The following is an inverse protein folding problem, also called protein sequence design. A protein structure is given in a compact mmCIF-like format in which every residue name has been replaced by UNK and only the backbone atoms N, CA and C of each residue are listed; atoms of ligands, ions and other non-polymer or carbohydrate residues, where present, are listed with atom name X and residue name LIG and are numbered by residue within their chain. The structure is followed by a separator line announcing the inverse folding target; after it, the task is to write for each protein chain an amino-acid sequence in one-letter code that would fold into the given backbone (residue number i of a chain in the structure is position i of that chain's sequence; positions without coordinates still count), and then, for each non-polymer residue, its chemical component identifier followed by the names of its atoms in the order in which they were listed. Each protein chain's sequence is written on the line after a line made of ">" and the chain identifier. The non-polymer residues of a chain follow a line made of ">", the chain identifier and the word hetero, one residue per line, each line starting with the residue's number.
data_IF_521025847530
#
_entry.id   IF_521025847530
#
_cell.length_a   1.000
_cell.length_b   1.000
_cell.length_c   1.000
_cell.angle_alpha   90.00
_cell.angle_beta   90.00
_cell.angle_gamma   90.00
#
_symmetry.space_group_name_H-M   'P 1'
#
loop_
_entity.id
_entity.type
_entity.pdbx_description
1 polymer ?
#
# COMPACT_ATOMS: atom_id res chain seq x y z
N UNK A 1 39.74 4.19 6.78
CA UNK A 1 38.10 4.67 6.38
C UNK A 1 37.32 3.58 7.24
N UNK A 2 36.91 3.84 8.37
CA UNK A 2 35.42 3.27 9.09
C UNK A 2 34.36 3.20 8.26
N UNK A 3 33.66 2.20 7.20
CA UNK A 3 32.82 1.54 7.11
C UNK A 3 31.79 2.33 8.52
N UNK A 4 31.21 3.37 8.51
CA UNK A 4 30.36 3.62 9.70
C UNK A 4 29.23 2.13 9.26
N UNK A 5 28.88 1.15 9.88
CA UNK A 5 28.14 0.24 9.36
C UNK A 5 26.57 0.88 10.06
N UNK A 6 25.92 1.39 8.88
CA UNK A 6 24.94 2.28 8.76
C UNK A 6 23.79 1.12 9.13
N UNK A 7 23.22 1.09 10.67
CA UNK A 7 23.13 0.17 11.51
C UNK A 7 21.43 -0.08 10.83
N UNK A 8 20.35 -0.76 10.42
CA UNK A 8 19.19 -0.73 10.11
C UNK A 8 18.29 -0.19 11.23
N UNK A 9 17.50 0.61 10.78
CA UNK A 9 16.51 1.12 11.40
C UNK A 9 14.45 1.10 10.61
N UNK A 10 13.82 1.47 11.58
CA UNK A 10 12.81 1.31 11.47
C UNK A 10 12.29 2.87 10.47
N UNK A 11 11.73 3.03 9.86
CA UNK A 11 10.71 4.30 9.25
C UNK A 11 9.32 3.54 9.50
N UNK A 12 8.49 4.13 10.70
CA UNK A 12 7.02 3.76 10.73
C UNK A 12 6.38 5.16 10.13
N UNK A 13 5.47 4.94 9.55
CA UNK A 13 4.88 5.81 8.67
C UNK A 13 3.05 5.96 8.41
N UNK A 14 2.64 7.11 8.21
CA UNK A 14 1.36 7.27 8.00
C UNK A 14 0.87 8.32 7.18
N UNK A 15 -0.34 7.97 6.64
CA UNK A 15 -0.76 9.02 5.66
C UNK A 15 -2.50 9.61 6.15
N UNK A 16 -2.68 10.83 6.45
CA UNK A 16 -4.28 10.93 5.74
C UNK A 16 -4.15 11.70 4.53
N UNK A 17 -5.54 11.13 4.07
CA UNK A 17 -5.92 11.18 2.47
C UNK A 17 -7.30 11.97 2.34
N UNK A 18 -7.27 12.45 1.24
CA UNK A 18 -8.69 12.95 0.71
C UNK A 18 -10.28 12.22 0.72
N UNK A 19 -9.34 10.53 0.30
CA UNK A 19 -10.29 9.64 -0.06
C UNK A 19 -9.83 8.14 0.02
N UNK A 20 -10.22 7.50 -0.55
CA UNK A 20 -9.42 5.54 -0.67
C UNK A 20 -8.88 5.27 -1.81
N UNK A 21 -9.40 6.17 -2.82
CA UNK A 21 -8.83 5.96 -4.11
C UNK A 21 -6.99 6.30 -4.25
N UNK A 22 -5.80 5.62 -5.08
CA UNK A 22 -4.71 5.78 -5.02
C UNK A 22 -4.72 6.64 -5.85
N UNK A 23 -5.61 6.40 -7.14
CA UNK A 23 -5.50 7.22 -8.45
C UNK A 23 -5.93 8.35 -8.35
N UNK A 24 -7.04 8.69 -7.57
CA UNK A 24 -7.53 9.75 -7.74
C UNK A 24 -7.82 10.73 -6.47
N UNK A 25 -7.17 10.35 -5.34
CA UNK A 25 -7.12 10.89 -3.92
C UNK A 25 -6.06 11.32 -3.54
N UNK A 26 -5.25 12.59 -3.04
CA UNK A 26 -4.36 13.11 -2.62
C UNK A 26 -3.94 12.56 -1.30
N UNK A 27 -2.70 12.16 -0.71
CA UNK A 27 -2.07 12.29 0.23
C UNK A 27 -2.18 13.89 1.02
N UNK A 28 -2.77 14.16 2.22
CA UNK A 28 -2.84 15.60 2.83
C UNK A 28 -2.00 15.47 3.91
N UNK A 29 -1.37 15.12 4.62
CA UNK A 29 -0.44 14.31 5.70
C UNK A 29 0.59 13.66 5.55
N UNK A 30 1.74 13.61 6.12
CA UNK A 30 2.89 12.24 6.17
C UNK A 30 3.01 12.55 7.24
N UNK A 31 2.91 11.28 8.06
CA UNK A 31 3.70 11.82 9.42
C UNK A 31 5.16 10.68 9.30
N UNK A 32 6.17 10.07 10.34
CA UNK A 32 7.27 9.34 10.23
C UNK A 32 8.03 9.40 11.71
N UNK A 33 7.95 8.38 12.09
CA UNK A 33 8.56 8.33 13.44
C UNK A 33 9.88 6.99 12.62
N UNK A 34 11.26 7.75 12.75
CA UNK A 34 12.25 6.73 12.57
C UNK A 34 12.58 6.40 13.78
N UNK A 35 13.30 4.90 13.87
CA UNK A 35 13.85 4.48 15.35
C UNK A 35 15.06 2.92 14.98
N UNK A 36 15.83 3.03 16.14
CA UNK A 36 16.62 1.83 15.83
C UNK A 36 15.66 0.76 16.14
N UNK A 37 16.05 -0.89 16.06
CA UNK A 37 15.53 -2.10 16.03
C UNK A 37 15.16 -1.78 17.77
N UNK A 38 15.74 -0.91 18.37
CA UNK A 38 15.01 -1.30 19.90
C UNK A 38 13.73 -0.25 19.94
N UNK A 39 13.14 0.39 19.28
CA UNK A 39 11.99 1.18 19.26
C UNK A 39 12.44 2.47 19.39
N UNK A 40 13.89 2.76 19.77
CA UNK A 40 14.45 4.18 20.22
C UNK A 40 14.01 5.26 18.89
N UNK A 41 13.37 6.14 19.42
CA UNK A 41 12.88 7.18 18.67
C UNK A 41 14.62 8.15 17.80
N UNK A 42 14.95 7.82 16.54
CA UNK A 42 15.66 8.64 15.72
C UNK A 42 15.38 9.92 15.33
N UNK A 43 14.24 9.78 14.90
CA UNK A 43 14.06 11.18 14.21
C UNK A 43 12.21 11.04 13.82
N UNK A 44 11.75 12.29 13.90
CA UNK A 44 10.49 12.56 13.85
C UNK A 44 9.94 13.31 12.54
N UNK A 45 8.82 12.96 11.80
CA UNK A 45 8.72 14.25 10.55
C UNK A 45 6.83 14.30 10.43
N UNK A 46 6.71 15.24 10.48
CA UNK A 46 4.91 15.74 10.55
C UNK A 46 4.73 16.88 9.51
N UNK A 47 4.78 16.27 8.36
CA UNK A 47 4.35 17.70 7.19
C UNK A 47 3.05 17.52 6.22
N UNK A 48 2.73 18.33 5.92
CA UNK A 48 1.22 18.47 5.15
C UNK A 48 1.66 19.50 4.17
N UNK A 49 0.22 18.93 3.17
CA UNK A 49 0.75 20.05 2.00
C UNK A 49 -0.88 20.31 1.47
N UNK A 50 -1.27 21.37 0.85
CA UNK A 50 -2.09 22.05 0.31
C UNK A 50 -2.63 21.09 -0.61
N UNK A 51 -4.31 21.12 -0.91
CA UNK A 51 -5.36 20.50 -1.81
C UNK A 51 -4.58 20.81 -2.77
N UNK A 52 -4.75 19.65 -4.13
CA UNK A 52 -4.83 20.10 -5.28
C UNK A 52 -6.25 20.84 -5.69
N UNK A 53 -5.94 21.71 -6.92
CA UNK A 53 -7.05 22.24 -7.48
C UNK A 53 -8.24 21.13 -8.26
N UNK A 54 -8.16 20.20 -8.65
CA UNK A 54 -8.85 19.23 -9.15
C UNK A 54 -9.46 18.01 -8.61
N UNK A 55 -8.91 17.92 -7.28
CA UNK A 55 -9.40 17.25 -6.06
C UNK A 55 -10.33 17.75 -5.05
N UNK A 56 -12.04 16.59 -5.21
CA UNK A 56 -12.80 16.84 -4.39
C UNK A 56 -12.15 15.98 -3.25
N UNK A 57 -12.08 16.39 -2.49
CA UNK A 57 -11.83 15.14 -0.52
C UNK A 57 -13.37 14.90 -0.38
N UNK A 58 -13.07 13.29 -0.10
CA UNK A 58 -14.89 13.12 0.25
C UNK A 58 -15.00 13.15 1.42
N UNK A 59 -15.95 13.71 1.67
CA UNK A 59 -16.60 14.25 2.95
C UNK A 59 -16.52 12.84 4.41
N UNK A 60 -16.53 12.12 4.22
CA UNK A 60 -16.55 11.05 4.69
C UNK A 60 -15.06 10.43 5.17
N UNK A 61 -14.32 10.56 4.32
CA UNK A 61 -12.53 11.29 4.72
C UNK A 61 -12.55 12.06 5.77
N UNK A 62 -12.49 12.95 5.55
CA UNK A 62 -12.53 14.19 6.21
C UNK A 62 -13.51 14.27 7.65
N UNK A 63 -14.61 13.35 7.41
CA UNK A 63 -15.51 12.93 8.83
C UNK A 63 -14.62 12.27 10.03
N UNK A 64 -13.88 11.01 9.20
CA UNK A 64 -12.43 10.27 9.50
C UNK A 64 -11.28 10.68 9.94
N UNK A 65 -10.78 11.37 9.23
CA UNK A 65 -9.79 12.00 10.06
C UNK A 65 -9.34 13.40 10.76
N UNK A 66 -10.93 14.10 10.81
CA UNK A 66 -11.11 15.22 11.20
C UNK A 66 -10.26 17.06 10.94
N UNK A 67 -9.70 16.40 9.44
CA UNK A 67 -9.25 17.38 9.00
C UNK A 67 -10.21 18.65 8.18
N UNK A 68 -9.88 20.02 8.79
CA UNK A 68 -10.80 20.80 8.39
C UNK A 68 -10.57 21.09 7.14
N UNK A 69 -12.03 21.81 6.60
CA UNK A 69 -11.64 22.40 5.07
C UNK A 69 -10.77 23.71 4.99
N UNK A 70 -11.01 24.78 6.21
CA UNK A 70 -9.91 25.48 6.08
C UNK A 70 -8.11 25.19 6.42
N UNK A 71 -8.35 24.08 6.82
CA UNK A 71 -6.64 23.71 6.85
C UNK A 71 -6.10 23.02 5.47
N UNK A 72 -6.88 22.58 4.61
CA UNK A 72 -6.92 21.92 2.90
C UNK A 72 -6.70 23.22 1.97
N UNK A 73 -6.99 24.62 2.46
CA UNK A 73 -7.15 26.08 1.67
C UNK A 73 -5.96 27.07 2.79
N UNK A 74 -4.75 26.37 3.38
CA UNK A 74 -3.59 27.00 3.58
C UNK A 74 -3.12 27.30 3.11
N UNK A 75 -2.44 28.51 2.09
CA UNK A 75 -1.65 28.70 1.41
C UNK A 75 0.22 28.93 1.84
N UNK A 76 -0.17 28.41 2.97
CA UNK A 76 1.49 28.28 3.80
C UNK A 76 2.05 26.85 3.47
N UNK A 77 0.97 25.76 3.31
CA UNK A 77 1.87 24.50 3.49
C UNK A 77 2.21 24.46 2.16
N UNK A 78 2.98 23.10 2.08
CA UNK A 78 3.74 22.70 0.67
C UNK A 78 2.60 22.62 -0.83
N UNK A 79 2.92 22.65 -1.56
CA UNK A 79 1.75 22.29 -2.55
C UNK A 79 2.42 20.74 -2.69
N UNK A 80 1.41 19.96 -3.83
CA UNK A 80 1.62 18.71 -3.93
C UNK A 80 3.15 18.12 -4.35
N UNK A 81 3.27 18.98 -5.25
CA UNK A 81 5.12 18.75 -5.60
C UNK A 81 6.04 18.47 -4.79
N UNK A 82 5.88 20.05 -4.21
CA UNK A 82 6.92 19.93 -2.65
C UNK A 82 6.99 18.84 -1.91
N UNK A 83 6.00 18.77 -1.36
CA UNK A 83 5.60 17.79 -0.61
C UNK A 83 5.91 16.18 -1.28
N UNK A 84 5.71 16.03 -2.53
CA UNK A 84 5.97 14.49 -3.01
C UNK A 84 7.44 14.43 -3.06
N UNK A 85 8.44 15.40 -3.50
CA UNK A 85 9.87 15.96 -3.66
C UNK A 85 10.83 15.61 -1.90
N UNK A 86 9.80 16.37 -1.29
CA UNK A 86 10.37 16.12 0.32
C UNK A 86 9.92 14.79 0.72
N UNK A 87 9.25 13.84 0.45
CA UNK A 87 9.02 12.47 0.76
C UNK A 87 10.18 11.34 0.00
N UNK A 88 10.68 11.80 -1.43
CA UNK A 88 11.67 11.31 -1.81
C UNK A 88 13.20 11.62 -1.96
N UNK A 89 13.32 12.89 -0.99
CA UNK A 89 14.65 12.81 -0.11
C UNK A 89 14.63 12.36 1.34
N UNK A 90 13.21 12.05 2.23
CA UNK A 90 13.34 11.29 3.23
C UNK A 90 13.52 9.65 2.74
N UNK A 91 13.36 9.36 1.72
CA UNK A 91 13.02 7.80 1.79
C UNK A 91 14.95 7.52 0.99
N UNK A 92 15.62 8.60 0.43
CA UNK A 92 17.18 8.60 0.32
C UNK A 92 17.73 8.51 1.66
N UNK A 93 17.37 10.10 2.66
CA UNK A 93 17.80 9.96 3.65
C UNK A 93 18.23 8.82 4.73
N UNK A 94 16.77 8.09 4.49
CA UNK A 94 16.83 7.10 6.04
C UNK A 94 17.04 5.71 5.30
N UNK A 95 17.49 5.37 3.98
CA UNK A 95 17.76 4.12 3.23
C UNK A 95 19.62 3.94 4.14
N UNK A 96 19.43 2.53 4.03
CA UNK A 96 18.55 1.70 4.21
C UNK A 96 17.68 1.44 5.43
N UNK A 97 16.68 1.12 5.47
CA UNK A 97 15.37 1.26 6.58
C UNK A 97 14.53 0.10 5.79
N UNK A 98 13.44 -0.19 6.95
CA UNK A 98 12.62 -0.79 6.94
C UNK A 98 11.09 -0.08 6.93
N UNK A 99 10.46 0.01 5.82
CA UNK A 99 9.49 1.11 5.85
C UNK A 99 8.18 0.04 6.47
N UNK A 100 7.36 0.73 7.23
CA UNK A 100 6.20 0.09 7.71
C UNK A 100 5.52 0.89 8.55
N UNK A 101 4.22 0.29 8.45
CA UNK A 101 3.09 0.92 9.20
C UNK A 101 1.44 -0.09 9.56
N UNK A 102 0.77 0.16 10.03
CA UNK A 102 -0.09 -0.18 9.84
C UNK A 102 -1.05 -0.68 8.84
N UNK A 103 -1.37 -1.66 8.31
CA UNK A 103 -2.21 -1.95 6.70
C UNK A 103 -1.27 -0.92 5.83
N UNK A 104 -0.03 -0.68 5.77
CA UNK A 104 0.41 0.78 4.89
C UNK A 104 0.64 -0.11 3.37
N UNK A 105 0.98 -1.43 3.37
CA UNK A 105 1.30 -1.91 2.17
C UNK A 105 0.29 -1.82 1.40
N UNK A 106 -0.79 -2.07 1.73
CA UNK A 106 -2.19 -1.74 0.94
C UNK A 106 -2.89 -0.54 0.42
N UNK A 107 -2.34 0.47 1.10
CA UNK A 107 -3.30 1.56 1.51
C UNK A 107 -1.93 2.64 0.97
N UNK A 108 -1.02 3.37 2.22
CA UNK A 108 -0.07 3.95 2.49
C UNK A 108 0.67 3.90 1.46
N UNK A 109 1.67 2.69 0.91
CA UNK A 109 2.34 2.67 0.01
C UNK A 109 1.85 2.87 -1.77
N UNK A 110 0.03 2.36 -1.70
CA UNK A 110 -0.32 2.82 -3.03
C UNK A 110 -0.33 4.15 -3.24
N UNK A 111 -1.09 4.79 -2.25
CA UNK A 111 -1.13 6.58 -2.16
C UNK A 111 0.42 7.07 -2.81
N UNK A 112 1.44 6.93 -1.47
CA UNK A 112 2.46 7.61 -2.30
C UNK A 112 2.76 7.12 -3.51
N UNK A 113 2.89 5.72 -3.78
CA UNK A 113 3.76 5.66 -5.11
C UNK A 113 2.55 6.30 -6.40
N UNK A 114 1.67 7.15 -6.12
CA UNK A 114 0.50 7.26 -6.98
C UNK A 114 0.44 8.77 -7.20
N UNK A 115 0.76 9.34 -5.49
CA UNK A 115 1.48 10.57 -5.97
C UNK A 115 2.77 11.24 -6.43
N UNK A 116 3.94 9.91 -6.32
CA UNK A 116 5.06 9.81 -6.73
C UNK A 116 4.84 10.17 -7.89
N UNK A 117 3.80 9.54 -8.84
CA UNK A 117 3.65 9.14 -10.75
C UNK A 117 3.07 10.59 -10.70
N UNK A 118 2.07 11.15 -10.45
CA UNK A 118 1.48 12.23 -10.55
C UNK A 118 2.31 13.18 -10.56
N UNK A 119 3.30 13.43 -9.46
CA UNK A 119 4.56 14.19 -9.38
C UNK A 119 5.68 13.85 -10.12
N UNK A 120 5.48 13.08 -10.90
CA UNK A 120 6.85 12.78 -11.55
C UNK A 120 8.05 12.54 -11.29
N UNK A 121 7.93 11.86 -10.19
CA UNK A 121 9.09 11.72 -9.35
C UNK A 121 9.72 10.40 -9.93
N UNK A 122 10.94 10.42 -10.15
CA UNK A 122 11.78 9.66 -10.91
C UNK A 122 11.95 8.12 -10.14
N UNK A 123 11.34 7.99 -8.91
CA UNK A 123 11.48 6.51 -8.04
C UNK A 123 9.74 6.14 -7.99
N UNK A 124 9.22 5.81 -8.58
CA UNK A 124 8.08 5.84 -7.69
C UNK A 124 7.66 4.10 -6.90
N UNK A 125 8.40 3.62 -6.67
CA UNK A 125 8.90 2.96 -5.51
C UNK A 125 9.95 3.07 -4.74
N UNK A 126 10.12 4.04 -4.04
CA UNK A 126 11.21 4.66 -3.14
C UNK A 126 11.21 4.18 -1.71
N UNK A 127 10.19 3.22 -1.48
CA UNK A 127 10.02 2.66 0.15
C UNK A 127 11.07 1.19 -0.46
N UNK A 128 11.35 0.69 -1.36
CA UNK A 128 11.38 -0.49 -2.11
C UNK A 128 12.75 -0.44 -2.38
N UNK A 129 13.41 0.86 -2.73
CA UNK A 129 14.72 0.65 -3.60
C UNK A 129 15.89 1.07 -2.66
N UNK A 130 16.72 1.44 -2.51
CA UNK A 130 18.04 1.75 -2.14
C UNK A 130 18.62 0.85 -0.73
N UNK A 131 17.92 -0.79 -0.61
CA UNK A 131 18.10 -1.99 0.15
C UNK A 131 17.04 -1.49 1.45
N UNK A 132 16.43 -0.70 1.11
CA UNK A 132 15.27 -0.78 1.88
C UNK A 132 14.12 -1.86 1.89
N UNK A 133 13.71 -2.48 2.96
CA UNK A 133 12.84 -3.36 2.93
C UNK A 133 11.23 -3.10 3.59
N UNK A 134 10.36 -3.75 3.65
CA UNK A 134 8.44 -3.58 3.59
C UNK A 134 8.42 -4.52 4.53
N UNK A 135 7.75 -3.78 6.18
CA UNK A 135 6.91 -4.66 7.06
C UNK A 135 5.44 -4.26 7.23
N UNK A 136 4.42 -5.10 7.48
CA UNK A 136 3.17 -4.68 7.53
C UNK A 136 2.83 -5.04 8.96
N UNK A 137 2.65 -4.00 10.03
CA UNK A 137 2.06 -4.32 11.10
C UNK A 137 0.89 -5.30 11.62
N UNK A 138 -0.25 -4.83 10.54
CA UNK A 138 -1.23 -5.16 10.38
C UNK A 138 -1.54 -6.61 10.10
N UNK A 139 -0.26 -7.89 9.33
CA UNK A 139 -0.10 -8.88 9.14
C UNK A 139 0.70 -9.24 10.27
N UNK A 140 1.45 -8.94 10.63
CA UNK A 140 1.64 -8.93 12.25
C UNK A 140 0.80 -9.42 13.42
N UNK A 141 -0.37 -8.54 13.31
CA UNK A 141 -1.24 -8.37 14.58
C UNK A 141 -2.08 -9.77 14.17
N UNK A 142 -2.38 -9.76 13.29
CA UNK A 142 -3.02 -11.21 12.02
C UNK A 142 -2.48 -12.18 12.99
N UNK A 143 -1.12 -12.53 12.38
CA UNK A 143 -0.20 -13.94 12.79
C UNK A 143 -0.31 -14.20 14.83
N UNK A 144 -0.19 -12.59 15.20
CA UNK A 144 -0.17 -12.77 16.94
C UNK A 144 -1.60 -13.25 17.24
N UNK A 145 -2.86 -12.87 16.59
CA UNK A 145 -4.20 -13.33 16.53
C UNK A 145 -4.36 -14.61 16.52
N UNK A 146 -3.87 -15.32 15.37
CA UNK A 146 -3.85 -16.71 15.10
C UNK A 146 -3.02 -17.78 16.02
N UNK A 147 -1.79 -17.14 16.13
CA UNK A 147 -0.90 -18.33 17.28
C UNK A 147 -0.95 -17.98 18.54
N UNK A 148 -0.67 -16.42 19.05
CA UNK A 148 -0.47 -15.79 20.35
C UNK A 148 -1.93 -15.17 20.58
N UNK A 149 -3.03 -15.58 20.52
CA UNK A 149 -4.32 -15.09 21.23
C UNK A 149 -4.38 -14.34 22.26
N UNK A 150 -3.34 -14.49 23.40
CA UNK A 150 -3.06 -13.96 24.70
C UNK A 150 -2.69 -12.79 24.61
N UNK A 151 -1.69 -12.79 23.81
CA UNK A 151 -0.60 -11.30 23.69
C UNK A 151 -1.31 -9.81 23.78
N UNK A 152 -2.45 -10.14 23.07
CA UNK A 152 -2.93 -8.71 23.02
C UNK A 152 -4.55 -8.81 23.57
N UNK A 153 -5.52 -7.72 24.03
CA UNK A 153 -6.69 -7.81 23.81
C UNK A 153 -7.48 -7.61 22.59
N UNK A 154 -8.29 -8.32 22.46
CA UNK A 154 -8.81 -8.27 21.32
C UNK A 154 -10.14 -7.31 21.16
N UNK A 155 -10.29 -5.89 20.62
CA UNK A 155 -11.90 -5.25 20.67
C UNK A 155 -12.68 -6.61 19.56
N UNK A 156 -13.99 -6.00 20.25
CA UNK A 156 -14.96 -6.89 19.86
C UNK A 156 -16.08 -5.55 19.09
N UNK A 157 -16.58 -5.64 17.75
CA UNK A 157 -17.11 -4.98 17.05
C UNK A 157 -18.99 -5.01 17.06
N UNK A 158 -19.88 -5.03 16.87
CA UNK A 158 -21.39 -5.04 16.86
C UNK A 158 -21.99 -5.89 16.65
N UNK A 159 -21.05 -6.64 15.64
CA UNK A 159 -21.36 -8.11 15.26
C UNK A 159 -20.58 -9.21 16.41
N UNK A 160 -20.15 -9.01 17.15
CA UNK A 160 -19.72 -9.90 18.00
C UNK A 160 -18.09 -10.25 17.18
N UNK A 161 -17.17 -9.74 16.26
CA UNK A 161 -15.98 -10.30 15.61
C UNK A 161 -15.11 -9.57 15.91
N UNK A 162 -13.95 -9.69 16.35
CA UNK A 162 -12.95 -9.15 16.84
C UNK A 162 -12.52 -8.48 15.47
N UNK A 163 -12.64 -6.73 16.36
CA UNK A 163 -12.06 -5.57 15.52
C UNK A 163 -10.68 -5.53 15.49
N UNK A 164 -9.60 -5.36 14.14
CA UNK A 164 -8.19 -5.30 13.69
C UNK A 164 -8.45 -3.85 14.07
N UNK A 165 -8.96 -3.11 14.03
CA UNK A 165 -8.19 -1.04 13.49
C UNK A 165 -7.55 -0.64 14.50
N UNK A 166 -6.49 -0.06 13.89
CA UNK A 166 -5.50 0.65 15.23
C UNK A 166 -6.26 0.90 16.12
N UNK A 167 -7.19 2.15 15.56
CA UNK A 167 -8.08 2.86 16.70
C UNK A 167 -8.60 2.91 17.85
N UNK A 168 -8.81 1.13 17.76
CA UNK A 168 -9.89 0.55 18.92
C UNK A 168 -8.69 -0.72 19.38
N UNK A 169 -7.99 -0.83 18.45
CA UNK A 169 -6.62 -2.12 19.00
C UNK A 169 -5.60 -1.55 20.07
N UNK A 170 -5.24 -0.49 20.09
CA UNK A 170 -4.35 0.11 20.38
C UNK A 170 -4.55 0.97 21.88
N UNK A 171 -5.72 1.35 21.52
CA UNK A 171 -6.74 2.27 23.28
C UNK A 171 -6.84 0.58 24.00
N UNK A 172 -7.80 -0.50 23.57
CA UNK A 172 -7.67 -1.47 24.37
C UNK A 172 -6.60 -2.56 24.74
N UNK A 173 -5.56 -1.76 24.59
CA UNK A 173 -4.35 -2.85 24.85
C UNK A 173 -3.52 -2.02 25.67
N UNK A 174 -3.83 -0.40 26.15
CA UNK A 174 -3.41 0.38 26.77
C UNK A 174 -2.48 1.64 26.56
N UNK A 175 -3.09 1.79 25.43
CA UNK A 175 -2.38 3.04 24.80
C UNK A 175 -3.32 4.61 24.79
N UNK A 176 -3.09 5.26 25.22
CA UNK A 176 -3.75 5.93 26.05
C UNK A 176 -3.62 7.79 25.79
N UNK A 177 -2.56 7.77 24.47
CA UNK A 177 -2.14 9.15 23.82
C UNK A 177 -2.64 8.79 22.51
N UNK A 178 -3.66 8.15 22.15
CA UNK A 178 -3.87 8.60 21.04
C UNK A 178 -4.82 9.17 20.14
N UNK A 179 -4.87 10.08 19.91
CA UNK A 179 -5.07 10.96 18.79
C UNK A 179 -5.76 10.60 17.37
N UNK A 180 -6.46 9.67 17.62
CA UNK A 180 -7.05 8.67 16.44
C UNK A 180 -7.66 9.87 15.09
N UNK A 181 -6.92 9.18 14.21
CA UNK A 181 -6.88 9.55 13.08
C UNK A 181 -6.05 11.28 12.99
N UNK A 182 -4.83 11.33 13.36
CA UNK A 182 -3.77 12.28 13.29
C UNK A 182 -2.68 11.29 12.65
N UNK A 183 -2.24 11.44 12.08
CA UNK A 183 -1.51 10.35 11.27
C UNK A 183 -0.17 9.89 11.99
N UNK A 184 0.45 11.04 12.89
CA UNK A 184 1.65 11.24 13.81
C UNK A 184 0.71 10.60 14.76
N UNK A 185 -0.37 10.11 15.82
CA UNK A 185 -1.06 9.42 16.76
C UNK A 185 -0.92 8.17 16.51
N UNK A 186 -1.35 7.33 15.16
CA UNK A 186 -1.32 6.71 13.80
C UNK A 186 -0.13 6.00 14.04
N UNK A 187 0.73 6.57 13.66
CA UNK A 187 2.48 6.34 13.92
C UNK A 187 3.17 5.59 15.12
N UNK A 188 2.78 6.73 16.42
CA UNK A 188 2.85 6.03 17.47
C UNK A 188 2.08 5.23 18.46
N UNK A 189 0.76 4.77 17.92
CA UNK A 189 0.43 3.39 18.24
C UNK A 189 0.30 2.45 17.47
N UNK A 190 1.06 2.99 16.39
CA UNK A 190 1.62 1.16 15.81
C UNK A 190 3.10 0.94 16.10
N UNK A 191 3.90 1.97 16.84
CA UNK A 191 5.26 1.66 17.28
C UNK A 191 4.36 0.68 18.40
N UNK A 192 4.06 1.32 19.51
CA UNK A 192 2.99 0.41 20.78
C UNK A 192 3.32 -0.70 20.60
N UNK A 193 2.14 -1.39 19.60
CA UNK A 193 1.47 -2.64 19.68
C UNK A 193 2.74 -3.75 18.74
N UNK A 194 4.05 -2.75 18.15
CA UNK A 194 4.93 -3.60 17.75
C UNK A 194 6.05 -3.52 19.12
N UNK A 195 6.43 -3.00 20.00
CA UNK A 195 6.96 -3.25 20.68
C UNK A 195 6.21 -4.17 22.50
N UNK A 196 4.74 -3.99 21.92
CA UNK A 196 3.99 -5.23 23.36
C UNK A 196 4.37 -6.20 22.33
N UNK A 197 4.33 -6.62 20.90
CA UNK A 197 4.61 -8.13 20.40
C UNK A 197 6.17 -8.59 20.17
N UNK A 198 7.22 -7.29 20.04
CA UNK A 198 8.29 -7.94 20.34
C UNK A 198 8.87 -7.95 22.01
N UNK A 199 8.25 -7.74 22.96
CA UNK A 199 8.49 -8.34 24.63
C UNK A 199 7.61 -9.46 24.91
N UNK A 200 6.38 -9.52 24.43
CA UNK A 200 5.70 -10.86 24.60
C UNK A 200 5.66 -11.82 24.36
N UNK A 201 6.37 -11.65 22.61
CA UNK A 201 6.09 -12.91 21.58
C UNK A 201 7.12 -12.79 20.69
N UNK A 202 8.89 -12.65 21.25
CA UNK A 202 10.00 -12.21 20.90
C UNK A 202 10.43 -13.24 19.58
N UNK A 203 10.02 -14.71 19.75
CA UNK A 203 10.21 -15.65 18.96
C UNK A 203 9.10 -15.85 17.55
N UNK A 204 8.12 -15.06 17.57
CA UNK A 204 7.36 -15.29 16.61
C UNK A 204 7.40 -14.29 16.10
N UNK A 205 7.57 -12.55 16.96
CA UNK A 205 8.22 -11.56 16.51
C UNK A 205 9.08 -11.44 15.20
N UNK A 206 10.74 -12.30 15.76
CA UNK A 206 11.60 -12.37 14.83
C UNK A 206 11.15 -13.16 13.74
N UNK A 207 10.32 -14.52 13.72
CA UNK A 207 10.02 -14.95 12.32
C UNK A 207 9.17 -14.31 11.66
N UNK A 208 8.29 -13.14 11.85
CA UNK A 208 7.36 -12.20 11.11
C UNK A 208 8.36 -11.14 10.80
N UNK A 209 9.60 -10.96 11.43
CA UNK A 209 10.61 -9.50 10.99
C UNK A 209 11.53 -10.41 9.87
N UNK A 210 11.99 -11.44 9.80
CA UNK A 210 12.65 -12.55 9.31
C UNK A 210 12.05 -11.86 7.48
N UNK A 211 10.50 -12.36 7.88
CA UNK A 211 9.71 -12.65 6.74
C UNK A 211 9.75 -11.56 6.16
N UNK A 212 9.94 -9.82 6.05
CA UNK A 212 10.13 -8.97 4.94
C UNK A 212 11.18 -8.96 4.16
N UNK A 213 11.99 -9.78 4.54
CA UNK A 213 12.76 -10.53 2.97
C UNK A 213 12.48 -11.23 2.08
N UNK A 214 12.01 -10.63 0.64
CA UNK A 214 11.22 -11.35 -0.17
C UNK A 214 12.04 -12.05 -1.12
N UNK A 215 13.33 -11.91 -1.33
CA UNK A 215 14.39 -13.32 -1.50
C UNK A 215 14.51 -14.50 -0.61
N UNK A 216 14.71 -14.40 0.81
CA UNK A 216 15.24 -14.92 1.93
C UNK A 216 13.53 -15.67 1.69
N UNK A 217 11.89 -15.23 1.39
CA UNK A 217 10.74 -15.96 1.38
C UNK A 217 10.97 -16.81 0.18
N UNK A 218 11.18 -16.44 -1.11
CA UNK A 218 11.25 -17.37 -2.21
C UNK A 218 12.53 -18.53 -2.14
N UNK A 219 13.71 -18.14 -1.59
CA UNK A 219 14.70 -19.14 -1.62
C UNK A 219 13.97 -20.13 -0.58
N UNK A 220 13.40 -19.91 0.63
CA UNK A 220 12.89 -20.85 1.20
C UNK A 220 11.21 -21.67 0.79
N UNK A 221 10.35 -20.98 -0.38
CA UNK A 221 9.53 -21.73 -0.61
C UNK A 221 10.35 -22.59 -1.50
N UNK A 222 11.23 -22.34 -2.30
CA UNK A 222 11.85 -23.07 -3.06
C UNK A 222 12.69 -24.06 -2.62
N UNK A 223 12.70 -24.09 -1.62
CA UNK A 223 13.65 -25.48 -1.04
C UNK A 223 12.45 -26.50 -0.96
N UNK A 224 11.29 -26.40 -1.14
CA UNK A 224 10.40 -27.31 -0.92
C UNK A 224 10.31 -28.30 0.60
N UNK A 225 10.42 -27.12 1.41
CA UNK A 225 9.88 -27.70 2.54
C UNK A 225 8.25 -27.11 3.36
N UNK A 226 7.76 -27.50 4.25
CA UNK A 226 6.71 -26.89 4.56
C UNK A 226 6.88 -25.51 5.82
N UNK A 227 6.07 -24.73 5.01
CA UNK A 227 6.08 -23.44 5.40
C UNK A 227 4.71 -22.90 6.11
N UNK A 228 5.01 -21.78 6.81
CA UNK A 228 3.52 -21.16 7.57
C UNK A 228 3.13 -20.42 6.59
N UNK A 229 2.26 -19.96 6.50
CA UNK A 229 1.77 -18.19 5.98
C UNK A 229 0.41 -17.91 6.62
N UNK A 230 -0.11 -16.84 7.48
CA UNK A 230 -0.78 -16.43 7.62
C UNK A 230 -1.46 -15.41 7.38
N UNK A 231 -3.07 -15.73 7.02
CA UNK A 231 -3.65 -14.80 5.82
C UNK A 231 -5.08 -14.79 6.58
N UNK A 232 -5.75 -13.57 6.27
CA UNK A 232 -7.05 -13.36 6.63
C UNK A 232 -8.25 -12.52 4.93
N UNK A 233 -8.98 -13.63 4.70
CA UNK A 233 -9.85 -13.02 3.81
C UNK A 233 -11.25 -12.83 4.52
N UNK A 234 -11.58 -11.37 3.44
CA UNK A 234 -12.81 -10.76 4.14
C UNK A 234 -12.62 -10.70 5.15
N UNK A 235 -13.76 -11.06 6.20
CA UNK A 235 -14.34 -10.01 7.50
C UNK A 235 -14.40 -11.45 8.25
N UNK A 236 -13.60 -12.91 7.76
CA UNK A 236 -13.36 -14.03 8.80
C UNK A 236 -11.76 -13.34 9.94
N UNK A 237 -11.86 -14.55 10.71
CA UNK A 237 -10.77 -14.20 11.80
C UNK A 237 -9.14 -14.69 10.77
N UNK A 238 -8.09 -14.41 11.31
CA UNK A 238 -6.88 -14.27 10.28
C UNK A 238 -6.93 -16.17 11.00
N UNK A 239 -6.02 -17.00 10.08
CA UNK A 239 -5.62 -18.04 10.21
C UNK A 239 -4.55 -18.22 9.68
N UNK A 240 -3.45 -18.93 9.88
CA UNK A 240 -1.95 -19.42 9.79
C UNK A 240 -2.62 -20.80 9.27
N UNK A 241 -1.36 -21.23 7.65
CA UNK A 241 -1.98 -22.10 6.88
C UNK A 241 -0.64 -22.72 6.41
N UNK A 242 -0.53 -24.47 6.66
CA UNK A 242 0.83 -24.86 6.43
C UNK A 242 0.55 -25.44 4.86
N UNK A 243 1.71 -25.37 4.35
CA UNK A 243 2.15 -25.35 2.76
C UNK A 243 3.40 -25.29 2.30
N UNK A 244 3.11 -25.69 0.95
CA UNK A 244 4.54 -25.49 0.65
C UNK A 244 4.25 -25.19 -1.12
N UNK A 245 5.79 -24.66 -1.51
CA UNK A 245 5.60 -23.77 -2.80
C UNK A 245 5.12 -25.18 -3.74
N UNK A 246 4.40 -24.92 -5.12
CA UNK A 246 4.06 -25.59 -6.20
C UNK A 246 3.97 -24.83 -7.28
N UNK A 247 4.84 -24.00 -7.46
CA UNK A 247 4.76 -22.96 -8.83
C UNK A 247 5.61 -21.36 -8.79
N UNK A 248 5.45 -20.88 -9.86
CA UNK A 248 5.99 -19.34 -10.22
C UNK A 248 5.18 -19.12 -11.05
N UNK A 249 3.96 -17.93 -11.49
CA UNK A 249 3.20 -17.40 -12.08
C UNK A 249 3.93 -16.97 -13.68
N UNK A 250 4.31 -17.82 -14.89
CA UNK A 250 5.04 -17.45 -15.80
C UNK A 250 5.09 -15.50 -16.33
N UNK A 251 3.54 -15.74 -16.06
CA UNK A 251 3.65 -13.73 -16.17
C UNK A 251 3.76 -12.37 -15.02
N UNK A 252 4.60 -13.41 -13.86
CA UNK A 252 4.65 -12.48 -12.54
C UNK A 252 5.42 -12.82 -11.62
N UNK A 253 6.73 -12.39 -11.57
CA UNK A 253 7.58 -13.27 -10.78
C UNK A 253 7.61 -12.95 -9.31
N UNK A 254 6.50 -12.43 -8.44
CA UNK A 254 6.33 -11.97 -7.81
C UNK A 254 4.85 -13.14 -7.02
N UNK A 255 4.31 -14.03 -7.72
CA UNK A 255 3.38 -14.52 -7.67
C UNK A 255 3.61 -15.95 -7.66
N UNK A 256 3.57 -16.90 -6.29
CA UNK A 256 3.45 -18.18 -6.31
C UNK A 256 2.06 -18.94 -5.78
N UNK A 257 2.36 -19.76 -6.19
CA UNK A 257 1.05 -21.06 -5.71
C UNK A 257 1.81 -21.94 -4.86
N UNK A 258 0.74 -21.74 -3.42
CA UNK A 258 0.56 -22.24 -2.30
C UNK A 258 -0.23 -22.98 -1.89
N UNK A 259 0.30 -24.59 -1.90
CA UNK A 259 -0.16 -25.94 -1.68
C UNK A 259 -0.72 -26.14 -0.17
N UNK A 260 -1.65 -26.55 0.16
CA UNK A 260 -2.12 -26.53 1.71
C UNK A 260 -1.88 -27.92 2.00
N UNK A 261 -1.11 -28.16 2.46
CA UNK A 261 -0.72 -29.46 2.85
C UNK A 261 -1.53 -29.81 4.19
N UNK A 262 -2.35 -29.23 4.97
CA UNK A 262 -3.25 -29.67 5.69
C UNK A 262 -4.55 -30.28 5.63
N UNK A 263 -5.04 -29.62 3.90
CA UNK A 263 -6.24 -30.95 2.89
C UNK A 263 -5.96 -32.49 3.06
N UNK A 264 -7.30 -32.98 2.61
CA UNK A 264 -6.55 -34.83 2.54
C UNK A 264 -6.53 -34.85 0.76
N UNK A 265 -6.32 -35.76 0.54
CA UNK A 265 -5.60 -36.19 -0.62
C UNK A 265 -4.97 -35.13 -1.47
N UNK A 266 -3.58 -35.52 -1.18
CA UNK A 266 -3.26 -34.28 -2.17
C UNK A 266 -2.62 -34.83 -3.28
N UNK A 267 -2.41 -36.24 -3.39
CA UNK A 267 -2.31 -37.00 -4.68
C UNK A 267 -3.01 -36.90 -5.75
N UNK A 268 -4.22 -36.50 -5.31
CA UNK A 268 -5.67 -37.19 -6.29
C UNK A 268 -5.04 -35.13 -7.12
N UNK A 269 -4.85 -34.05 -6.31
CA UNK A 269 -4.87 -32.83 -6.97
C UNK A 269 -3.40 -33.09 -7.92
N UNK A 270 -2.11 -33.69 -7.29
CA UNK A 270 -1.00 -33.59 -7.80
C UNK A 270 -1.04 -34.01 -9.00
N UNK A 271 -1.61 -35.38 -9.43
CA UNK A 271 -2.13 -36.21 -10.62
C UNK A 271 -3.19 -35.64 -11.42
N UNK A 272 -3.89 -34.94 -10.93
CA UNK A 272 -4.89 -34.19 -11.99
C UNK A 272 -5.01 -33.33 -13.48
N UNK A 273 -6.14 -33.05 -13.23
CA UNK A 273 -6.33 -32.65 -14.86
C UNK A 273 -6.03 -30.83 -14.50
N UNK A 274 -5.28 -30.08 -15.65
CA UNK A 274 -5.42 -28.48 -15.37
C UNK A 274 -6.71 -27.44 -14.53
N UNK A 275 -7.85 -28.23 -15.23
CA UNK A 275 -8.94 -27.87 -14.37
C UNK A 275 -9.13 -28.11 -13.29
N UNK A 276 -8.53 -29.24 -13.00
CA UNK A 276 -8.68 -29.51 -11.42
C UNK A 276 -7.88 -28.53 -10.51
N UNK A 277 -6.76 -28.00 -11.02
CA UNK A 277 -5.56 -27.61 -10.96
C UNK A 277 -6.08 -25.92 -10.62
N UNK A 278 -7.00 -25.51 -11.98
CA UNK A 278 -7.60 -23.96 -11.84
C UNK A 278 -8.76 -24.32 -10.62
N UNK A 279 -9.39 -25.00 -10.66
CA UNK A 279 -10.70 -25.44 -9.49
C UNK A 279 -10.03 -25.09 -7.99
N UNK A 280 -9.10 -25.86 -7.66
CA UNK A 280 -8.29 -26.25 -6.63
C UNK A 280 -7.62 -24.69 -6.21
N UNK A 281 -7.51 -24.03 -7.01
CA UNK A 281 -7.50 -22.06 -6.94
C UNK A 281 -8.48 -21.31 -6.69
N UNK A 282 -9.45 -21.28 -7.41
CA UNK A 282 -10.39 -20.98 -7.52
C UNK A 282 -11.56 -21.25 -6.53
N UNK A 283 -12.10 -21.98 -6.53
CA UNK A 283 -13.26 -22.50 -5.71
C UNK A 283 -12.70 -22.62 -4.42
N UNK A 284 -13.72 -22.63 -3.31
CA UNK A 284 -13.97 -22.38 -1.78
C UNK A 284 -14.28 -23.92 -1.62
N UNK A 285 -13.57 -25.01 -0.34
CA UNK A 285 -12.08 -24.16 -0.25
C UNK A 285 -11.01 -24.77 -0.88
N UNK A 286 -10.15 -23.70 -0.93
CA UNK A 286 -8.94 -23.50 -1.72
C UNK A 286 -8.08 -23.83 -1.10
N UNK A 287 -7.11 -25.16 -2.28
CA UNK A 287 -6.40 -26.15 -1.58
C UNK A 287 -5.15 -25.68 -2.26
N UNK A 288 -5.16 -24.75 -3.69
CA UNK A 288 -3.49 -23.85 -4.11
C UNK A 288 -4.06 -22.17 -3.61
N UNK A 289 -3.57 -21.67 -3.25
CA UNK A 289 -3.32 -19.94 -2.94
C UNK A 289 -2.35 -19.79 -3.91
N UNK A 290 -2.93 -18.12 -4.39
CA UNK A 290 -1.87 -17.21 -4.68
C UNK A 290 -1.16 -16.10 -3.58
N UNK A 291 0.59 -16.57 -3.57
CA UNK A 291 0.88 -15.36 -2.62
C UNK A 291 1.73 -14.11 -3.80
N UNK A 292 1.54 -13.14 -2.86
CA UNK A 292 2.12 -12.07 -3.24
C UNK A 292 3.71 -11.96 -2.72
N UNK A 293 5.10 -12.39 -3.03
CA UNK A 293 5.66 -12.00 -2.52
C UNK A 293 6.21 -10.18 -2.19
N UNK A 294 5.80 -9.79 -3.07
CA UNK A 294 5.67 -8.36 -3.05
C UNK A 294 4.93 -7.65 -2.23
N UNK A 295 4.24 -8.23 -1.45
CA UNK A 295 3.11 -7.86 -0.19
C UNK A 295 3.85 -8.02 0.96
N UNK A 296 4.32 -8.19 1.30
CA UNK A 296 5.11 -8.75 2.68
C UNK A 296 4.70 -9.52 3.49
N UNK A 297 4.00 -10.71 2.65
CA UNK A 297 3.40 -12.08 3.27
C UNK A 297 4.56 -12.67 4.50
N UNK A 298 3.46 -13.47 5.44
CA UNK A 298 4.00 -13.52 7.05
C UNK A 298 4.58 -14.91 6.54
N UNK A 299 5.89 -15.17 5.25
CA UNK A 299 6.21 -16.54 5.08
C UNK A 299 7.35 -16.59 5.76
N UNK A 300 7.19 -18.17 6.67
CA UNK A 300 7.83 -18.59 7.59
C UNK A 300 8.52 -19.96 7.75
N UNK A 301 9.63 -20.30 8.32
CA UNK A 301 9.34 -22.20 8.31
C UNK A 301 8.16 -22.79 9.30
N UNK A 302 7.50 -24.00 8.97
CA UNK A 302 6.48 -24.44 9.79
C UNK A 302 7.05 -25.19 10.97
N UNK A 303 6.34 -24.63 12.34
CA UNK A 303 6.64 -24.79 13.13
C UNK A 303 6.53 -26.19 13.45
N UNK A 304 5.78 -26.96 13.16
CA UNK A 304 5.49 -28.66 13.31
C UNK A 304 6.33 -29.36 12.26
N UNK A 305 6.85 -30.45 12.48
CA UNK A 305 7.37 -31.38 11.73
C UNK A 305 6.56 -32.29 11.63
N UNK A 306 5.72 -33.11 10.21
CA UNK A 306 5.30 -33.87 9.98
C UNK A 306 5.65 -34.69 8.63
N UNK A 307 6.07 -35.76 8.79
CA UNK A 307 6.68 -36.60 8.12
C UNK A 307 5.52 -36.79 6.21
N UNK A 308 4.30 -36.69 6.44
CA UNK A 308 3.15 -36.86 5.40
C UNK A 308 3.33 -35.08 4.58
N UNK A 309 3.57 -34.71 5.14
CA UNK A 309 3.45 -32.88 4.73
C UNK A 309 4.96 -33.22 3.97
N UNK A 310 6.27 -33.57 4.55
CA UNK A 310 7.38 -33.73 3.75
C UNK A 310 7.18 -34.85 2.50
N UNK A 311 6.61 -35.71 2.47
CA UNK A 311 6.31 -36.22 1.35
C UNK A 311 5.80 -35.98 0.51
N UNK A 312 4.64 -35.39 0.32
CA UNK A 312 3.90 -34.19 -0.44
C UNK A 312 4.45 -33.24 -0.65
N UNK A 313 5.87 -32.44 -0.29
CA UNK A 313 6.41 -31.17 -0.85
C UNK A 313 7.88 -32.23 -1.79
N UNK A 314 8.31 -33.10 -1.44
CA UNK A 314 9.62 -34.11 -2.00
C UNK A 314 8.62 -34.32 -3.47
N UNK A 315 7.28 -34.75 -3.28
CA UNK A 315 6.51 -35.34 -4.78
C UNK A 315 6.18 -33.91 -5.49
N UNK A 316 5.87 -32.61 -4.96
CA UNK A 316 5.55 -31.64 -5.56
C UNK A 316 7.45 -31.29 -6.34
N UNK A 317 7.54 -31.65 -5.43
CA UNK A 317 9.65 -30.95 -6.10
C UNK A 317 10.04 -31.68 -7.06
N UNK A 318 9.61 -33.02 -7.12
CA UNK A 318 10.05 -34.01 -8.73
C UNK A 318 9.30 -33.95 -9.84
N UNK A 319 8.02 -33.15 -9.26
CA UNK A 319 6.73 -33.17 -10.49
C UNK A 319 7.03 -31.54 -10.99
N UNK A 320 7.97 -31.61 -12.06
CA UNK A 320 7.70 -30.10 -12.86
C UNK A 320 6.92 -30.22 -13.71
N UNK A 321 5.82 -31.52 -14.15
CA UNK A 321 4.80 -31.28 -14.83
C UNK A 321 3.64 -30.50 -14.14
N UNK A 322 3.70 -31.10 -12.45
CA UNK A 322 2.54 -30.37 -11.93
C UNK A 322 2.17 -28.90 -11.70
N UNK A 323 4.08 -28.51 -11.61
CA UNK A 323 4.30 -26.83 -11.55
C UNK A 323 4.19 -25.92 -12.34
N UNK A 324 4.23 -26.97 -13.80
CA UNK A 324 4.25 -26.10 -14.88
C UNK A 324 2.37 -25.77 -14.96
N UNK A 325 1.51 -26.56 -15.06
CA UNK A 325 0.42 -26.14 -14.80
C UNK A 325 0.07 -25.34 -14.23
N UNK A 326 0.32 -25.64 -12.86
CA UNK A 326 0.15 -24.65 -11.61
C UNK A 326 0.48 -23.20 -12.22
N UNK A 327 1.35 -23.07 -12.81
CA UNK A 327 2.19 -21.46 -13.23
C UNK A 327 1.60 -21.11 -14.23
N UNK A 328 1.02 -21.81 -15.55
CA UNK A 328 0.33 -21.26 -16.27
C UNK A 328 -1.51 -21.18 -15.63
N UNK A 329 -2.02 -21.67 -14.78
CA UNK A 329 -3.17 -21.56 -13.85
C UNK A 329 -2.97 -20.40 -12.95
N UNK A 330 -2.05 -19.89 -12.19
CA UNK A 330 -1.92 -18.78 -11.74
C UNK A 330 -1.53 -17.39 -12.87
N UNK A 331 -1.10 -17.54 -14.47
CA UNK A 331 -1.47 -16.59 -15.23
C UNK A 331 -2.41 -16.44 -15.70
N UNK A 332 -3.15 -17.52 -16.00
CA UNK A 332 -4.58 -17.17 -16.90
C UNK A 332 -5.85 -16.32 -15.60
N UNK A 333 -5.64 -16.91 -14.14
CA UNK A 333 -6.30 -16.40 -13.09
C UNK A 333 -6.38 -15.07 -13.04
N UNK A 334 -4.80 -13.95 -13.50
CA UNK A 334 -4.84 -12.26 -13.49
C UNK A 334 -4.53 -12.30 -14.67
N UNK A 335 -5.01 -12.24 -15.95
CA UNK A 335 -4.83 -11.71 -16.98
C UNK A 335 -4.23 -10.45 -17.28
N UNK A 336 -3.47 -10.15 -17.78
CA UNK A 336 -3.13 -8.84 -18.70
C UNK A 336 -4.22 -8.12 -19.08
N UNK A 337 -5.15 -7.07 -18.61
CA UNK A 337 -6.20 -6.44 -19.51
C UNK A 337 -5.42 -5.25 -19.70
N UNK A 338 -5.14 -4.97 -21.28
CA UNK A 338 -4.79 -3.42 -21.83
C UNK A 338 -6.29 -2.74 -21.97
N UNK A 339 -6.72 -2.05 -20.97
CA UNK A 339 -7.73 -0.74 -20.58
C UNK A 339 -7.30 0.60 -21.58
N UNK A 340 -7.31 0.86 -22.88
CA UNK A 340 -7.23 2.09 -23.72
C UNK A 340 -7.97 3.11 -23.13
N UNK A 341 -9.10 2.92 -22.05
CA UNK A 341 -10.06 3.72 -21.96
C UNK A 341 -9.04 4.98 -21.08
N UNK A 342 -8.62 3.74 -19.68
CA UNK A 342 -8.40 4.60 -18.81
C UNK A 342 -7.38 5.74 -19.11
N UNK A 343 -8.07 6.57 -17.57
CA UNK A 343 -7.16 7.96 -17.69
C UNK A 343 -5.79 8.24 -17.22
N UNK A 344 -4.44 9.02 -17.29
CA UNK A 344 -3.86 8.93 -17.58
C UNK A 344 -3.55 8.68 -15.28
N UNK A 345 -4.12 9.32 -15.03
CA UNK A 345 -3.85 8.56 -13.21
C UNK A 345 -4.08 6.80 -13.22
N UNK A 346 -4.86 6.27 -13.99
CA UNK A 346 -4.60 5.22 -14.19
C UNK A 346 -3.33 4.38 -14.52
N UNK A 347 -3.05 5.10 -15.31
CA UNK A 347 -1.58 4.39 -16.43
C UNK A 347 -0.35 4.43 -15.62
N UNK A 348 -0.15 4.59 -14.54
CA UNK A 348 1.12 4.39 -13.49
C UNK A 348 2.03 2.80 -13.69
N UNK A 349 1.23 1.74 -14.02
CA UNK A 349 1.80 0.55 -15.15
C UNK A 349 1.95 0.16 -16.25
N UNK A 350 1.37 0.76 -17.24
CA UNK A 350 1.12 1.08 -18.40
C UNK A 350 2.52 1.10 -19.54
N UNK A 351 3.65 0.14 -18.39
CA UNK A 351 4.76 0.06 -19.58
C UNK A 351 5.90 1.06 -18.79
N UNK A 352 7.28 0.66 -19.37
CA UNK A 352 8.78 1.60 -18.26
C UNK A 352 8.48 2.39 -19.39
N UNK A 353 9.36 4.09 -19.14
CA UNK A 353 9.69 5.31 -19.30
C UNK A 353 11.16 4.46 -20.43
N UNK A 354 11.54 4.58 -21.31
CA UNK A 354 12.52 5.16 -21.84
C UNK A 354 13.55 5.72 -20.92
N UNK A 355 15.45 5.31 -21.11
CA UNK A 355 16.85 5.83 -20.20
C UNK A 355 16.04 7.23 -20.55
N UNK A 356 15.70 7.86 -21.97
CA UNK A 356 15.67 9.13 -22.19
C UNK A 356 14.28 9.70 -21.07
N UNK A 357 13.22 9.67 -21.28
CA UNK A 357 12.57 9.94 -19.91
C UNK A 357 13.19 10.11 -18.50
N UNK A 358 13.62 8.75 -18.07
CA UNK A 358 14.16 7.95 -16.88
C UNK A 358 14.85 9.53 -16.42
N UNK A 359 15.88 10.19 -17.25
CA UNK A 359 16.73 11.06 -17.01
C UNK A 359 16.12 12.58 -17.09
N UNK A 360 14.93 13.09 -17.88
CA UNK A 360 14.40 13.89 -17.71
C UNK A 360 13.60 13.97 -16.71
N UNK A 361 12.93 12.87 -16.19
CA UNK A 361 12.44 13.12 -14.83
C UNK A 361 13.36 13.81 -13.47
N UNK A 362 14.45 12.86 -13.87
CA UNK A 362 15.64 13.80 -12.98
C UNK A 362 15.62 14.96 -12.97
N UNK A 363 16.01 15.07 -14.36
CA UNK A 363 16.34 17.21 -14.69
C UNK A 363 14.91 17.47 -14.26
N UNK A 364 14.00 16.95 -14.68
CA UNK A 364 12.99 17.64 -14.15
C UNK A 364 12.20 18.21 -12.38
N UNK A 365 13.08 17.74 -11.72
CA UNK A 365 13.47 17.54 -10.17
C UNK A 365 13.91 18.70 -9.63
N UNK A 366 14.95 18.72 -10.37
CA UNK A 366 15.94 19.62 -9.84
C UNK A 366 15.70 20.93 -10.63
N UNK A 367 14.94 21.17 -11.96
CA UNK A 367 14.56 22.62 -12.63
C UNK A 367 13.58 23.78 -12.25
N UNK A 368 13.84 25.06 -12.53
CA UNK A 368 12.85 25.90 -12.35
C UNK A 368 11.76 25.49 -13.05
N UNK A 369 10.73 26.24 -12.54
CA UNK A 369 9.39 25.87 -13.48
C UNK A 369 9.55 26.35 -15.34
N UNK A 370 10.16 27.36 -15.22
CA UNK A 370 10.39 27.35 -16.58
C UNK A 370 11.39 26.47 -17.55
N UNK A 371 11.89 25.90 -16.94
CA UNK A 371 12.75 24.66 -17.49
C UNK A 371 12.09 24.02 -17.61
N UNK A 372 11.40 23.21 -16.39
CA UNK A 372 10.83 22.27 -16.75
C UNK A 372 9.58 22.23 -17.64
N UNK A 373 9.00 23.68 -18.28
CA UNK A 373 8.25 23.33 -18.94
C UNK A 373 9.03 23.03 -20.51
N UNK A 374 10.19 23.59 -20.77
CA UNK A 374 10.92 23.13 -21.64
C UNK A 374 11.46 21.83 -21.64
N UNK A 375 11.40 21.28 -20.68
CA UNK A 375 11.78 19.65 -20.92
C UNK A 375 10.62 18.63 -21.33
N UNK A 376 9.38 19.29 -20.77
CA UNK A 376 7.95 18.79 -21.38
C UNK A 376 7.83 18.69 -22.88
N UNK A 377 8.65 19.29 -23.45
CA UNK A 377 8.55 18.99 -25.09
C UNK A 377 9.49 18.42 -25.42
N UNK A 378 10.47 17.49 -24.97
CA UNK A 378 11.33 16.28 -25.06
C UNK A 378 10.63 15.56 -24.51
N UNK A 379 10.03 15.40 -23.89
CA UNK A 379 9.28 14.26 -22.85
C UNK A 379 8.72 13.44 -24.76
N UNK A 380 9.37 11.74 -24.24
CA UNK A 380 8.68 10.83 -25.45
C UNK A 380 7.29 10.37 -24.63
N UNK A 381 7.26 9.96 -23.73
CA UNK A 381 6.40 9.44 -23.04
C UNK A 381 4.52 10.09 -22.41
N UNK A 382 3.94 10.24 -23.12
CA UNK A 382 3.01 10.99 -23.20
C UNK A 382 2.11 11.70 -21.79
N UNK A 383 2.57 10.36 -21.00
CA UNK A 383 1.60 10.38 -19.52
C UNK A 383 2.70 11.45 -18.87
N UNK A 384 4.00 11.34 -18.92
CA UNK A 384 4.95 12.70 -18.45
C UNK A 384 4.69 14.37 -19.15
N UNK A 385 3.88 14.26 -20.61
CA UNK A 385 3.72 15.41 -21.02
C UNK A 385 2.32 15.90 -20.47
N UNK A 386 1.52 15.41 -19.90
CA UNK A 386 -0.03 15.31 -19.20
C UNK A 386 0.14 15.37 -17.82
N UNK A 387 1.09 15.09 -17.23
CA UNK A 387 1.31 14.93 -16.08
C UNK A 387 2.03 16.44 -15.93
N UNK A 388 2.99 16.72 -16.40
CA UNK A 388 3.84 17.99 -16.12
C UNK A 388 3.28 18.87 -16.45
N UNK A 389 2.42 19.00 -17.73
CA UNK A 389 1.74 20.35 -17.85
C UNK A 389 0.40 20.44 -16.95
N UNK A 390 0.33 19.55 -16.36
CA UNK A 390 -0.87 19.84 -15.24
C UNK A 390 0.18 20.44 -13.82
N UNK A 391 1.11 19.96 -13.56
CA UNK A 391 2.10 20.20 -12.72
C UNK A 391 2.54 22.19 -12.65
N UNK A 392 2.89 22.28 -14.30
CA UNK A 392 2.90 23.66 -14.60
C UNK A 392 1.78 24.64 -14.29
N UNK A 393 0.55 24.50 -15.01
CA UNK A 393 -0.67 24.96 -14.46
C UNK A 393 -1.13 24.78 -12.92
N UNK A 394 -0.96 24.29 -12.17
CA UNK A 394 -1.07 24.26 -10.98
C UNK A 394 0.17 25.05 -9.78
N UNK A 395 1.28 24.89 -10.33
CA UNK A 395 2.34 25.91 -9.70
C UNK A 395 2.94 26.89 -10.46
N UNK A 396 3.04 26.74 -11.43
CA UNK A 396 2.89 28.20 -12.52
C UNK A 396 2.48 28.32 -13.59
N UNK A 397 1.08 28.58 -13.30
CA UNK A 397 0.21 29.34 -14.24
C UNK A 397 1.11 30.10 -15.28
N UNK A 398 1.42 31.34 -14.39
CA UNK A 398 1.62 32.53 -15.36
C UNK A 398 2.53 32.29 -16.24
N UNK A 399 3.25 30.72 -16.37
CA UNK A 399 3.92 30.72 -17.41
C UNK A 399 3.56 30.06 -18.76
N UNK A 400 2.04 29.80 -18.46
CA UNK A 400 1.32 28.95 -19.95
C UNK A 400 0.86 29.91 -20.37
N UNK A 401 0.47 29.78 -21.82
CA UNK A 401 -0.38 30.47 -22.92
C UNK A 401 -1.50 30.21 -22.25
N UNK A 402 -2.76 31.64 -22.61
CA UNK A 402 -4.04 32.03 -22.28
C UNK A 402 -4.73 30.40 -22.81
N UNK A 403 -4.07 29.72 -23.68
CA UNK A 403 -5.17 28.33 -23.87
C UNK A 403 -4.89 27.72 -23.39
N UNK A 404 -3.97 27.00 -22.91
CA UNK A 404 -3.31 26.11 -21.94
C UNK A 404 -4.10 26.35 -20.60
N UNK A 405 -4.31 27.73 -19.92
CA UNK A 405 -4.81 28.19 -18.45
C UNK A 405 -5.91 27.79 -19.03
N UNK A 406 -6.80 28.19 -20.32
CA UNK A 406 -8.30 27.59 -20.16
C UNK A 406 -8.38 26.20 -20.01
N UNK A 407 -7.20 25.40 -20.70
CA UNK A 407 -7.75 24.01 -20.76
C UNK A 407 -7.74 23.58 -19.26
N UNK A 408 -6.62 24.10 -18.87
CA UNK A 408 -6.00 23.43 -17.27
C UNK A 408 -7.79 23.93 -16.49
N UNK A 409 -8.41 25.13 -16.76
CA UNK A 409 -9.93 25.34 -15.86
C UNK A 409 -10.65 24.57 -16.56
N UNK A 410 -10.89 24.35 -17.63
CA UNK A 410 -11.89 23.02 -17.78
C UNK A 410 -11.74 21.99 -17.72
N UNK A 411 -10.66 21.34 -17.43
CA UNK A 411 -10.68 20.26 -17.01
C UNK A 411 -10.73 20.09 -15.28
N UNK A 412 -10.70 20.86 -14.41
CA UNK A 412 -11.10 21.30 -13.58
C UNK A 412 -12.89 20.92 -13.28
N UNK A 413 -12.92 21.72 -14.30
CA UNK A 413 -14.53 22.04 -13.89
C UNK A 413 -15.06 20.23 -14.26
N UNK A 414 -14.59 19.69 -15.89
CA UNK A 414 -15.24 18.04 -16.27
C UNK A 414 -14.44 17.67 -15.46
N UNK A 415 -13.73 17.44 -14.25
CA UNK A 415 -13.31 15.87 -13.25
C UNK A 415 -14.75 16.72 -11.93
N UNK A 416 -15.10 18.10 -11.40
CA UNK A 416 -15.91 18.19 -10.89
C UNK A 416 -16.98 17.57 -10.62
N UNK A 417 -17.84 18.17 -12.08
CA UNK A 417 -18.69 17.58 -12.68
C UNK A 417 -18.94 16.70 -13.63
N UNK A 418 -18.77 15.63 -13.62
CA UNK A 418 -18.15 14.22 -14.31
C UNK A 418 -19.72 13.61 -13.34
N UNK A 419 -20.18 12.61 -14.32
CA UNK A 419 -21.42 11.85 -13.95
C UNK A 419 -20.62 10.94 -12.96
N UNK A 420 -21.37 10.52 -11.98
CA UNK A 420 -20.92 10.15 -10.68
C UNK A 420 -21.05 8.52 -11.25
N UNK A 421 -21.42 8.33 -11.99
CA UNK A 421 -21.73 6.53 -12.10
C UNK A 421 -20.48 7.03 -13.27
N UNK A 422 -20.34 7.42 -13.91
CA UNK A 422 -18.73 7.39 -14.79
C UNK A 422 -17.81 7.90 -14.62
N UNK A 423 -17.02 8.17 -13.32
CA UNK A 423 -16.29 8.47 -12.51
C UNK A 423 -15.47 7.77 -11.82
N UNK A 424 -14.74 7.32 -11.57
CA UNK A 424 -14.07 7.07 -10.28
C UNK A 424 -12.95 7.81 -9.21
N UNK A 425 -13.30 8.67 -9.80
CA UNK A 425 -13.15 9.75 -8.71
C UNK A 425 -14.71 11.30 -7.74
N UNK A 426 -14.34 11.28 -6.94
CA UNK A 426 -15.08 12.17 -6.28
C UNK A 426 -15.81 13.56 -7.18
N UNK A 427 -16.55 13.99 -7.51
CA UNK A 427 -17.68 14.54 -8.11
C UNK A 427 -18.39 15.94 -7.18
N UNK A 428 -18.99 16.84 -7.26
CA UNK A 428 -19.61 17.47 -7.12
C UNK A 428 -21.08 16.87 -6.25
N UNK A 429 -22.01 15.83 -7.48
CA UNK A 429 -22.82 15.17 -6.85
C UNK A 429 -22.35 13.65 -6.04
N UNK A 430 -20.99 13.35 -6.02
CA UNK A 430 -20.86 12.51 -5.13
C UNK A 430 -20.99 12.91 -3.83
N UNK A 431 -20.42 14.04 -3.59
CA UNK A 431 -19.92 14.94 -2.35
C UNK A 431 -21.16 15.45 -1.64
N UNK A 432 -22.21 15.89 -2.56
CA UNK A 432 -23.51 16.07 -1.73
C UNK A 432 -24.15 15.02 -1.37
N UNK A 433 -23.96 13.75 -2.07
CA UNK A 433 -24.86 12.47 -1.62
C UNK A 433 -24.14 12.02 0.08
N UNK A 434 -22.68 12.17 0.22
CA UNK A 434 -21.65 11.67 1.01
C UNK A 434 -21.97 12.99 2.10
N UNK A 435 -22.32 14.21 1.97
CA UNK A 435 -22.66 14.99 2.71
C UNK A 435 -24.22 14.80 3.86
N UNK A 436 -25.23 14.48 2.70
CA UNK A 436 -26.54 14.10 3.13
C UNK A 436 -26.71 13.03 4.31
N UNK A 437 -25.41 11.97 4.09
CA UNK A 437 -24.99 10.68 4.62
C UNK A 437 -24.57 11.14 5.60
N UNK A 438 -23.76 11.94 6.11
CA UNK A 438 -23.36 12.17 7.50
C UNK A 438 -24.24 13.27 8.07
N UNK A 439 -24.99 13.78 7.61
CA UNK A 439 -26.09 14.86 8.66
C UNK A 439 -26.72 13.73 8.35
N UNK A 440 -27.58 12.90 7.93
CA UNK A 440 -28.45 11.27 8.04
C UNK A 440 -27.97 10.73 9.63
N UNK A 441 -26.45 10.38 9.49
CA UNK A 441 -26.28 9.84 10.59
C UNK A 441 -25.70 10.55 11.67
N UNK A 442 -26.40 11.85 12.39
CA UNK A 442 -26.08 12.47 13.40
C UNK A 442 -24.40 12.86 13.41
N UNK A 443 -23.60 13.02 12.42
CA UNK A 443 -21.77 13.53 12.72
C UNK A 443 -22.36 14.81 12.86
N UNK A 444 -21.30 15.46 13.54
CA UNK A 444 -21.35 16.52 13.78
C UNK A 444 -21.01 17.69 13.37
N UNK A 445 -21.95 18.55 14.09
CA UNK A 445 -22.82 19.39 13.16
C UNK A 445 -21.51 20.78 12.70
N UNK A 446 -20.30 20.96 13.46
CA UNK A 446 -19.42 22.24 13.23
C UNK A 446 -19.03 21.41 11.89
N UNK A 447 -18.15 20.27 11.86
CA UNK A 447 -17.46 19.94 10.57
C UNK A 447 -18.47 19.98 9.46
N UNK A 448 -19.37 19.48 9.81
CA UNK A 448 -20.51 19.59 8.67
C UNK A 448 -20.56 20.75 8.17
N UNK A 449 -20.65 21.76 8.80
CA UNK A 449 -21.09 23.16 8.63
C UNK A 449 -20.34 23.43 7.62
N UNK A 450 -18.85 23.31 7.91
CA UNK A 450 -17.56 24.01 7.77
C UNK A 450 -17.41 23.05 5.93
N UNK A 451 -17.85 22.09 6.02
CA UNK A 451 -17.45 20.59 4.71
C UNK A 451 -19.31 21.80 3.66
N UNK A 452 -20.16 21.36 4.22
CA UNK A 452 -21.23 22.23 3.08
C UNK A 452 -20.75 23.38 2.61
N UNK A 453 -20.30 24.29 3.41
CA UNK A 453 -19.55 25.88 3.00
C UNK A 453 -18.44 25.52 2.20
N UNK A 454 -17.57 24.46 2.38
CA UNK A 454 -16.23 24.64 1.48
C UNK A 454 -16.56 23.88 0.12
N UNK A 455 -18.00 22.68 -0.24
CA UNK A 455 -18.26 22.61 -1.23
C UNK A 455 -18.93 23.57 -2.42
#
# INVERSE_FOLDING_TARGET
>A
MCRSSNLEKYVFYDLETTGMSPAFDQPLQFAAIVTDLELNEIERVDIRCQLSPHILPAPQALAVTGVRPSQLQNNNLLSAFEFSQKIQIFTEKWAPAIWTGYNSIAFDEAMLRQMFYQNLQPNIFATQFHNNTRLDVMKMVFAVHAEEPHILKWPINAKGKVNFKLDQLAPENGFRAHNAHDALGDVEATIFIVDKIKKQCPDLYQKLFDARDKERNLQLLKSFTPVEVTLRFGGSSPKTYTGCYCGLSKNSKNMVGFFDLEKPDPMELIHGTQQDVLDAMTKSPQRIRSLRLNQAETIRPASISNPEWRHTCDVIKDDTAFQTVVSECLADKYPQTEDTDSVVEEKIFDGFYSNHDKTLLVQFQISSWQERLTLLNDAQDNRIQQLGHRLIAFNAMHLLDPKYIARAQEFIVEKWTASETEANWNTIASVQRQLAELEASGFDNILLDEMKTFY
#
